data_IF_202680263738
#
_entry.id   IF_202680263738
#
_cell.length_a   1.000
_cell.length_b   1.000
_cell.length_c   1.000
_cell.angle_alpha   90.00
_cell.angle_beta   90.00
_cell.angle_gamma   90.00
#
_symmetry.space_group_name_H-M   'P 1'
#
loop_
_entity.id
_entity.type
_entity.pdbx_description
1 polymer ?
#
# COMPACT_ATOMS: atom_id res chain seq x y z
N UNK A 1 9.29 13.93 -22.41
CA UNK A 1 8.39 12.95 -22.93
C UNK A 1 7.58 14.60 -24.51
N UNK A 2 7.72 15.89 -24.06
CA UNK A 2 6.98 16.87 -25.08
C UNK A 2 8.51 16.63 -26.21
N UNK A 3 9.90 16.60 -26.33
CA UNK A 3 10.20 16.88 -27.04
C UNK A 3 10.19 15.43 -28.27
N UNK A 4 10.15 14.67 -27.28
CA UNK A 4 9.63 13.16 -28.38
C UNK A 4 8.42 13.16 -29.53
N UNK A 5 7.08 14.06 -28.40
CA UNK A 5 6.39 14.33 -29.39
C UNK A 5 5.99 15.06 -30.25
N UNK A 6 6.90 16.24 -30.03
CA UNK A 6 6.91 17.20 -30.98
C UNK A 6 8.22 17.15 -32.46
N UNK A 7 8.70 15.26 -31.95
CA UNK A 7 9.91 15.40 -33.42
C UNK A 7 10.90 15.83 -33.30
N UNK A 8 11.63 16.32 -31.88
CA UNK A 8 12.67 17.39 -31.74
C UNK A 8 13.29 16.60 -30.94
N UNK A 9 13.19 15.34 -30.42
CA UNK A 9 14.55 14.20 -29.73
C UNK A 9 13.49 12.78 -30.27
N UNK A 10 14.16 12.09 -30.51
CA UNK A 10 14.05 10.87 -30.79
C UNK A 10 13.87 9.71 -29.58
N UNK A 11 13.39 8.99 -29.46
CA UNK A 11 12.86 7.86 -28.36
C UNK A 11 14.10 6.76 -28.25
N UNK A 12 15.19 7.28 -27.91
CA UNK A 12 16.67 6.70 -27.97
C UNK A 12 16.55 5.66 -26.33
N UNK A 13 17.49 5.21 -26.58
CA UNK A 13 17.62 4.23 -24.99
C UNK A 13 18.08 4.82 -23.60
N UNK A 14 18.70 6.49 -24.17
CA UNK A 14 18.32 7.35 -23.06
C UNK A 14 17.23 7.73 -22.10
N UNK A 15 16.33 8.52 -23.51
CA UNK A 15 14.88 9.14 -23.15
C UNK A 15 14.58 7.71 -22.09
N UNK A 16 14.37 6.70 -22.82
CA UNK A 16 13.49 5.06 -22.08
C UNK A 16 14.37 5.75 -20.95
N UNK A 17 15.46 5.17 -20.58
CA UNK A 17 16.15 4.89 -19.75
C UNK A 17 15.56 5.98 -18.25
N UNK A 18 15.97 7.54 -18.61
CA UNK A 18 15.62 8.67 -17.55
C UNK A 18 13.93 8.53 -17.16
N UNK A 19 13.20 8.18 -17.76
CA UNK A 19 11.44 7.39 -18.03
C UNK A 19 11.52 6.87 -17.47
N UNK A 20 12.46 5.29 -16.99
CA UNK A 20 12.51 4.09 -16.68
C UNK A 20 12.46 4.51 -14.99
N UNK A 21 13.77 5.31 -14.66
CA UNK A 21 14.55 5.76 -13.59
C UNK A 21 13.22 6.67 -12.99
N UNK A 22 12.23 7.23 -13.58
CA UNK A 22 10.99 7.80 -12.23
C UNK A 22 10.08 6.73 -11.62
N UNK A 23 10.01 6.82 -10.70
CA UNK A 23 9.36 6.31 -8.80
C UNK A 23 7.82 6.62 -9.40
N UNK A 24 7.52 7.03 -10.07
CA UNK A 24 5.76 7.74 -10.40
C UNK A 24 5.72 8.18 -8.87
N UNK A 25 6.21 8.72 -8.11
CA UNK A 25 5.81 8.87 -6.55
C UNK A 25 4.59 10.37 -6.76
N UNK A 26 4.85 11.18 -7.57
CA UNK A 26 3.35 11.90 -7.57
C UNK A 26 4.20 13.06 -7.05
N UNK A 27 5.63 12.92 -6.44
CA UNK A 27 5.52 14.06 -5.87
C UNK A 27 6.22 15.83 -5.93
N UNK A 28 6.72 15.40 -7.53
CA UNK A 28 6.31 16.76 -8.48
C UNK A 28 5.38 17.65 -8.62
N UNK A 29 4.18 16.44 -8.38
CA UNK A 29 2.66 17.50 -9.05
C UNK A 29 2.78 18.05 -7.61
N UNK A 30 2.95 18.02 -6.11
CA UNK A 30 2.69 18.88 -5.42
C UNK A 30 3.81 20.12 -5.36
N UNK A 31 4.75 19.90 -5.68
CA UNK A 31 6.18 20.75 -5.74
C UNK A 31 6.00 22.00 -6.92
N UNK A 32 4.67 21.71 -7.94
CA UNK A 32 4.57 22.32 -9.28
C UNK A 32 4.27 23.39 -9.40
N UNK A 33 3.97 24.70 -8.88
CA UNK A 33 3.54 25.74 -8.98
C UNK A 33 2.38 25.99 -9.83
N UNK A 34 2.24 25.06 -11.44
CA UNK A 34 1.79 25.37 -12.70
C UNK A 34 1.18 24.29 -12.64
N UNK A 35 0.53 23.41 -11.61
CA UNK A 35 -0.37 22.53 -10.99
C UNK A 35 -0.41 21.49 -12.17
N UNK A 36 1.14 21.29 -12.91
CA UNK A 36 1.25 19.74 -13.88
C UNK A 36 0.65 18.71 -13.33
N UNK A 37 -0.11 17.74 -13.63
CA UNK A 37 -0.65 16.43 -13.46
C UNK A 37 0.29 15.29 -14.03
N UNK A 38 1.49 14.89 -13.23
CA UNK A 38 2.73 14.33 -14.26
C UNK A 38 2.49 13.02 -14.13
N UNK A 39 1.26 12.05 -13.55
CA UNK A 39 1.14 11.25 -13.72
C UNK A 39 0.22 10.75 -14.36
N UNK A 40 -0.34 11.91 -15.00
CA UNK A 40 -1.69 11.67 -15.84
C UNK A 40 -0.29 11.95 -17.92
N UNK A 41 0.57 11.87 -17.33
CA UNK A 41 1.51 12.31 -18.28
C UNK A 41 2.36 10.90 -18.57
N UNK A 42 3.16 10.85 -17.54
CA UNK A 42 3.91 9.56 -17.60
C UNK A 42 3.32 8.11 -17.80
N UNK A 43 2.04 7.84 -17.85
CA UNK A 43 1.78 6.26 -18.08
C UNK A 43 1.04 6.09 -19.46
N UNK A 44 0.41 7.31 -19.71
CA UNK A 44 -0.46 7.46 -21.31
C UNK A 44 1.43 6.88 -22.45
N UNK A 45 2.30 8.08 -21.92
CA UNK A 45 3.57 8.19 -22.40
C UNK A 45 4.28 6.75 -22.53
N UNK A 46 4.23 5.92 -21.68
CA UNK A 46 4.66 4.53 -21.56
C UNK A 46 3.94 4.15 -22.18
N UNK A 47 2.45 3.93 -22.40
CA UNK A 47 1.84 3.13 -22.94
C UNK A 47 2.10 3.45 -24.54
N UNK A 48 2.42 4.11 -24.90
CA UNK A 48 2.61 4.88 -26.22
C UNK A 48 3.63 4.43 -26.68
N UNK A 49 4.92 4.38 -26.12
CA UNK A 49 6.05 3.80 -26.42
C UNK A 49 6.08 2.50 -26.67
N UNK A 50 5.47 1.47 -26.13
CA UNK A 50 5.24 0.01 -25.52
C UNK A 50 4.20 -0.40 -26.70
N UNK A 51 3.46 0.46 -27.57
CA UNK A 51 3.02 0.30 -29.08
C UNK A 51 3.85 0.62 -29.92
N UNK A 52 4.58 1.81 -30.06
CA UNK A 52 5.83 2.08 -30.76
C UNK A 52 6.65 1.21 -31.16
N UNK A 53 7.10 0.37 -29.86
CA UNK A 53 8.29 -0.65 -29.88
C UNK A 53 7.62 -2.06 -28.83
N UNK A 54 6.81 -2.66 -29.30
CA UNK A 54 6.52 -4.08 -27.79
C UNK A 54 7.78 -4.46 -27.81
N UNK A 55 7.95 -4.43 -26.38
CA UNK A 55 8.91 -5.67 -25.72
C UNK A 55 10.23 -4.53 -25.25
N UNK A 56 9.79 -3.31 -25.38
CA UNK A 56 11.08 -2.30 -25.29
C UNK A 56 10.99 -1.30 -23.84
N UNK A 57 9.70 -1.38 -23.48
CA UNK A 57 9.18 -0.50 -22.29
C UNK A 57 9.09 -1.15 -21.40
N UNK A 58 9.18 -0.27 -20.09
CA UNK A 58 9.60 -0.93 -18.80
C UNK A 58 10.81 -1.75 -18.68
N UNK A 59 11.87 -1.49 -18.05
CA UNK A 59 12.39 -2.07 -17.35
C UNK A 59 12.06 -4.06 -17.22
N UNK A 60 12.92 -4.93 -18.80
CA UNK A 60 12.28 -6.35 -18.61
C UNK A 60 12.14 -6.75 -17.68
N UNK A 61 11.08 -6.90 -17.41
CA UNK A 61 10.30 -8.04 -15.97
C UNK A 61 10.48 -9.62 -16.27
N UNK A 62 11.76 -10.27 -16.22
CA UNK A 62 11.65 -11.61 -16.62
C UNK A 62 10.30 -12.22 -16.67
N UNK A 63 10.32 -13.87 -17.28
CA UNK A 63 9.13 -14.23 -17.39
C UNK A 63 8.11 -14.26 -16.11
N UNK A 64 8.72 -14.51 -15.05
CA UNK A 64 8.49 -15.20 -13.67
C UNK A 64 7.83 -13.41 -13.18
N UNK A 65 8.31 -12.68 -13.19
CA UNK A 65 8.19 -11.44 -12.81
C UNK A 65 6.60 -11.10 -13.79
N UNK A 66 6.63 -11.28 -14.97
CA UNK A 66 5.68 -11.21 -15.94
C UNK A 66 4.18 -11.83 -16.09
N UNK A 67 4.69 -13.28 -15.68
CA UNK A 67 3.64 -14.13 -14.68
C UNK A 67 3.08 -14.09 -13.64
N UNK A 68 3.86 -13.46 -12.59
CA UNK A 68 3.60 -12.87 -11.15
C UNK A 68 2.26 -12.20 -11.30
N UNK A 69 3.07 -10.79 -12.45
CA UNK A 69 1.98 -9.62 -12.33
C UNK A 69 1.10 -9.45 -12.82
N UNK A 70 1.04 -10.13 -14.11
CA UNK A 70 -0.23 -10.59 -14.95
C UNK A 70 -1.25 -11.37 -14.85
N UNK A 71 -1.01 -12.67 -14.31
CA UNK A 71 -2.18 -13.72 -14.31
C UNK A 71 -1.84 -14.50 -12.91
N UNK A 72 -0.88 -13.92 -11.64
CA UNK A 72 -1.32 -14.20 -10.28
C UNK A 72 -1.79 -12.76 -9.21
N UNK A 73 -1.25 -12.03 -9.33
CA UNK A 73 -1.60 -10.85 -8.66
C UNK A 73 -2.99 -10.06 -8.95
N UNK A 74 -3.48 -10.62 -10.42
CA UNK A 74 -4.83 -9.94 -10.65
C UNK A 74 -5.98 -10.42 -9.54
N UNK A 75 -5.37 -12.06 -9.28
CA UNK A 75 -6.90 -13.19 -8.87
C UNK A 75 -6.23 -12.89 -7.25
N UNK A 76 -7.12 -12.55 -6.19
CA UNK A 76 -6.99 -12.95 -4.89
C UNK A 76 -6.78 -14.44 -4.43
N UNK A 77 -7.51 -15.60 -5.33
CA UNK A 77 -7.08 -16.83 -5.14
C UNK A 77 -6.41 -17.59 -5.68
N UNK A 78 -5.49 -16.70 -7.05
CA UNK A 78 -4.59 -17.11 -7.38
C UNK A 78 -3.47 -16.80 -6.60
N UNK A 79 -3.09 -15.27 -5.95
CA UNK A 79 -2.33 -15.12 -5.15
C UNK A 79 -2.18 -15.66 -3.72
N UNK A 80 -3.42 -15.91 -3.39
CA UNK A 80 -3.32 -16.67 -1.92
C UNK A 80 -2.33 -18.28 -2.31
N UNK A 81 -2.42 -18.96 -3.19
CA UNK A 81 -2.37 -20.41 -3.63
C UNK A 81 -0.78 -20.23 -4.06
N UNK A 82 -0.31 -18.82 -4.64
CA UNK A 82 0.62 -18.75 -5.04
C UNK A 82 1.80 -18.55 -3.74
N UNK A 83 1.20 -17.77 -2.57
CA UNK A 83 1.57 -18.37 -1.37
C UNK A 83 1.46 -19.15 -0.53
N UNK A 84 0.76 -19.84 -0.68
CA UNK A 84 0.85 -21.41 0.54
C UNK A 84 1.77 -21.94 0.45
N UNK A 85 2.65 -22.54 -0.22
CA UNK A 85 4.40 -23.09 -0.30
C UNK A 85 5.12 -21.97 1.05
N UNK A 86 4.76 -20.30 0.46
CA UNK A 86 5.84 -19.98 1.51
C UNK A 86 5.08 -20.26 3.04
N UNK A 87 3.65 -19.86 3.24
CA UNK A 87 3.18 -19.96 4.65
C UNK A 87 3.29 -21.50 5.41
N UNK A 88 3.72 -22.31 4.52
CA UNK A 88 3.70 -24.00 4.73
C UNK A 88 5.26 -23.73 5.41
N UNK A 89 5.94 -23.43 4.58
CA UNK A 89 7.54 -23.08 5.08
C UNK A 89 7.92 -22.27 6.39
N UNK A 90 7.20 -21.26 6.45
CA UNK A 90 7.21 -20.13 7.35
C UNK A 90 6.52 -21.18 8.94
N UNK A 91 5.46 -21.87 8.63
CA UNK A 91 4.66 -22.25 9.22
C UNK A 91 5.65 -23.77 10.13
N UNK A 92 6.13 -24.62 9.27
CA UNK A 92 6.81 -25.59 9.98
C UNK A 92 8.07 -25.26 10.13
N UNK A 93 8.89 -23.73 10.36
CA UNK A 93 10.03 -23.44 10.81
C UNK A 93 10.80 -24.08 9.99
N UNK A 94 10.94 -24.52 8.62
CA UNK A 94 11.61 -24.81 8.14
C UNK A 94 13.05 -23.58 7.32
N UNK A 95 11.59 -22.08 7.22
CA UNK A 95 12.35 -21.34 6.52
C UNK A 95 13.26 -20.11 7.63
N UNK A 96 13.06 -20.56 8.86
CA UNK A 96 14.24 -19.91 9.90
C UNK A 96 15.48 -21.18 9.98
N UNK A 97 14.48 -22.32 9.18
CA UNK A 97 16.71 -23.51 9.40
C UNK A 97 17.18 -23.19 8.31
N UNK A 98 16.38 -22.70 7.01
CA UNK A 98 17.09 -22.08 5.73
C UNK A 98 17.74 -20.83 6.19
N UNK A 99 17.43 -20.36 6.68
CA UNK A 99 17.58 -18.71 7.26
C UNK A 99 19.38 -18.98 7.99
N UNK A 100 18.61 -19.76 8.98
CA UNK A 100 20.15 -19.90 10.11
C UNK A 100 21.12 -20.96 9.30
N UNK A 101 21.19 -22.21 8.71
CA UNK A 101 22.27 -22.33 7.60
C UNK A 101 22.60 -21.39 6.43
N UNK A 102 22.47 -20.37 6.34
CA UNK A 102 22.93 -19.76 5.38
C UNK A 102 22.46 -20.66 3.83
N UNK A 103 21.26 -21.24 3.95
CA UNK A 103 21.12 -22.04 2.61
C UNK A 103 20.10 -21.13 1.57
N UNK A 104 19.83 -20.18 2.27
CA UNK A 104 19.21 -18.91 1.33
C UNK A 104 20.15 -18.36 0.28
N UNK A 105 21.35 -18.38 0.89
CA UNK A 105 22.49 -17.80 -0.13
C UNK A 105 22.65 -18.53 -1.52
N UNK A 106 21.92 -20.18 -1.58
CA UNK A 106 22.00 -20.64 -2.70
C UNK A 106 20.99 -20.23 -3.71
N UNK A 107 19.94 -20.01 -3.14
CA UNK A 107 18.99 -19.48 -4.00
C UNK A 107 19.20 -18.85 -5.09
N UNK A 108 18.80 -18.29 -6.88
CA UNK A 108 19.28 -17.33 -7.37
C UNK A 108 18.67 -16.21 -7.02
N UNK A 109 19.41 -15.04 -6.82
CA UNK A 109 19.04 -13.77 -6.56
C UNK A 109 17.74 -12.91 -6.88
N UNK A 110 17.22 -13.75 -8.12
CA UNK A 110 15.46 -12.91 -7.77
C UNK A 110 14.60 -13.90 -6.60
N UNK A 111 15.04 -14.58 -6.43
CA UNK A 111 13.93 -15.93 -5.94
C UNK A 111 14.37 -15.14 -4.16
N UNK A 112 15.86 -14.78 -3.85
CA UNK A 112 16.03 -14.02 -2.59
C UNK A 112 15.38 -12.98 -1.97
N UNK A 113 15.95 -12.09 -3.31
CA UNK A 113 14.89 -10.56 -3.21
C UNK A 113 13.47 -11.04 -2.97
N UNK A 114 13.17 -11.70 -3.76
CA UNK A 114 10.95 -12.22 -3.80
C UNK A 114 10.87 -13.11 -2.14
N UNK A 115 11.90 -13.58 -1.78
CA UNK A 115 11.90 -13.60 -0.22
C UNK A 115 11.71 -13.07 0.58
N UNK A 116 12.64 -12.10 0.59
CA UNK A 116 13.58 -10.80 1.38
C UNK A 116 12.18 -9.65 1.63
N UNK A 117 11.24 -9.44 0.42
CA UNK A 117 10.01 -9.17 0.54
C UNK A 117 9.01 -9.44 1.65
N UNK A 118 9.22 -11.29 1.47
CA UNK A 118 7.76 -11.45 2.28
C UNK A 118 7.69 -11.11 3.55
N UNK A 119 6.74 -10.83 4.36
CA UNK A 119 6.50 -10.48 5.66
C UNK A 119 6.45 -11.97 5.96
N UNK A 120 6.46 -12.05 7.72
CA UNK A 120 5.68 -13.32 8.20
C UNK A 120 4.36 -13.27 7.89
N UNK A 121 4.32 -14.53 6.98
CA UNK A 121 2.67 -14.29 6.57
C UNK A 121 1.77 -15.12 7.48
N UNK A 122 0.99 -14.26 8.24
CA UNK A 122 0.20 -14.13 9.22
C UNK A 122 -0.89 -15.54 9.35
N UNK A 123 -1.44 -16.04 10.33
CA UNK A 123 -2.43 -16.88 9.93
C UNK A 123 -3.79 -16.57 9.24
N UNK A 124 -4.82 -17.07 8.55
CA UNK A 124 -5.77 -16.86 7.70
C UNK A 124 -6.85 -16.26 8.74
N UNK A 125 -6.79 -14.97 9.02
CA UNK A 125 -8.24 -14.55 9.58
C UNK A 125 -9.23 -14.73 8.59
N UNK A 126 -9.90 -15.67 9.10
CA UNK A 126 -10.97 -16.14 8.29
C UNK A 126 -11.62 -15.03 6.64
N UNK A 127 -12.10 -16.08 6.08
CA UNK A 127 -12.44 -14.92 4.84
C UNK A 127 -14.02 -13.64 5.40
N UNK A 128 -13.56 -12.99 5.27
CA UNK A 128 -14.68 -11.68 5.52
C UNK A 128 -16.00 -11.91 5.05
N UNK A 129 -17.59 -11.33 5.93
CA UNK A 129 -18.60 -12.23 5.25
C UNK A 129 -18.34 -11.16 4.19
N UNK A 130 -19.77 -11.49 3.46
CA UNK A 130 -20.00 -10.28 2.18
C UNK A 130 -20.69 -9.05 2.66
N UNK A 131 -21.51 -9.13 4.02
CA UNK A 131 -21.86 -7.98 4.53
C UNK A 131 -21.21 -8.24 6.43
N UNK A 132 -21.00 -6.64 6.56
CA UNK A 132 -20.73 -6.32 8.25
C UNK A 132 -22.05 -4.96 8.80
N UNK A 133 -23.03 -5.70 9.53
CA UNK A 133 -23.59 -4.73 10.30
C UNK A 133 -22.97 -3.00 11.18
N UNK A 134 -23.38 -2.53 11.45
CA UNK A 134 -22.68 -1.91 12.04
C UNK A 134 -22.98 -2.05 13.56
N UNK A 135 -21.83 -1.47 14.28
CA UNK A 135 -22.24 -1.47 15.72
C UNK A 135 -22.98 -0.17 16.25
N UNK A 136 -23.84 -0.39 16.98
CA UNK A 136 -24.39 0.82 17.14
C UNK A 136 -25.32 1.74 15.93
N UNK A 137 -25.97 3.05 16.26
CA UNK A 137 -26.43 3.38 15.06
C UNK A 137 -25.81 3.68 13.74
N UNK A 138 -26.43 3.00 12.82
CA UNK A 138 -25.99 3.37 11.70
C UNK A 138 -25.49 4.43 11.10
N UNK A 139 -24.42 5.32 11.05
CA UNK A 139 -24.14 6.34 10.52
C UNK A 139 -23.49 6.50 8.83
N UNK A 140 -23.16 5.56 7.99
CA UNK A 140 -22.64 5.20 6.68
C UNK A 140 -23.20 4.09 5.91
N UNK A 141 -23.15 3.69 4.96
CA UNK A 141 -23.16 2.50 4.50
C UNK A 141 -21.77 2.44 3.39
N UNK A 142 -21.01 1.39 3.50
CA UNK A 142 -19.47 1.87 2.90
C UNK A 142 -19.02 0.20 2.27
N UNK A 143 -18.22 0.71 0.92
CA UNK A 143 -18.44 -0.59 0.32
C UNK A 143 -16.85 -0.87 0.56
N UNK A 144 -15.70 -1.71 0.76
CA UNK A 144 -14.87 -2.69 1.80
C UNK A 144 -14.13 -3.10 0.01
N UNK A 145 -12.95 -2.20 -0.52
CA UNK A 145 -11.79 -3.05 -1.04
C UNK A 145 -11.17 -3.00 -0.66
N UNK A 146 -10.55 -4.83 -0.70
CA UNK A 146 -9.95 -5.31 -0.54
C UNK A 146 -8.32 -5.21 -1.01
N UNK A 147 -8.31 -5.10 -2.05
CA UNK A 147 -6.89 -5.23 -2.87
C UNK A 147 -6.52 -6.87 -3.53
N UNK A 148 -5.66 -6.57 -4.30
CA UNK A 148 -5.44 -8.33 -4.51
C UNK A 148 -3.90 -8.64 -3.43
N UNK A 149 -2.73 -8.29 -3.48
CA UNK A 149 -1.72 -7.85 -2.55
C UNK A 149 -2.18 -7.99 -1.48
N UNK A 150 -2.76 -6.66 -0.90
CA UNK A 150 -2.93 -6.66 0.49
C UNK A 150 -3.81 -7.67 1.52
N UNK A 151 -4.76 -8.30 0.62
CA UNK A 151 -5.87 -9.53 0.76
C UNK A 151 -4.93 -10.90 1.45
N UNK A 152 -4.04 -10.66 0.34
CA UNK A 152 -3.24 -11.79 0.65
C UNK A 152 -2.24 -11.55 1.37
N UNK A 153 -1.60 -10.63 1.45
CA UNK A 153 -0.24 -10.49 2.51
C UNK A 153 -0.37 -10.11 3.64
N UNK A 154 -1.63 -9.12 3.67
CA UNK A 154 -2.30 -8.59 5.18
C UNK A 154 -3.56 -8.44 5.32
N UNK A 155 -3.96 -9.90 5.24
CA UNK A 155 -5.42 -10.14 5.52
C UNK A 155 -6.11 -9.33 6.72
N UNK A 156 -5.30 -9.37 7.82
CA UNK A 156 -5.47 -8.44 9.16
C UNK A 156 -5.55 -7.47 9.02
N UNK A 157 -4.78 -6.34 8.02
CA UNK A 157 -4.61 -4.80 8.21
C UNK A 157 -7.12 -4.79 7.68
N UNK A 158 -6.62 -5.74 6.59
CA UNK A 158 -8.23 -6.00 6.24
C UNK A 158 -9.48 -6.19 7.12
N UNK A 159 -9.07 -7.21 7.89
CA UNK A 159 -9.98 -7.36 8.96
C UNK A 159 -10.03 -6.18 9.90
N UNK A 160 -9.21 -5.45 10.44
CA UNK A 160 -8.96 -4.51 11.36
C UNK A 160 -9.69 -2.82 11.10
N UNK A 161 -9.82 -2.85 9.40
CA UNK A 161 -10.04 -2.31 8.58
C UNK A 161 -11.53 -2.46 8.61
N UNK A 162 -12.49 -3.21 8.05
CA UNK A 162 -14.00 -3.74 8.47
C UNK A 162 -14.27 -3.33 9.69
N UNK A 163 -13.58 -3.77 10.59
CA UNK A 163 -13.57 -3.70 12.07
C UNK A 163 -14.08 -2.06 12.84
N UNK A 164 -12.97 -1.62 12.52
CA UNK A 164 -12.56 -0.35 12.38
C UNK A 164 -14.05 0.68 12.39
N UNK A 165 -14.07 0.19 10.54
CA UNK A 165 -15.27 0.59 10.07
C UNK A 165 -16.54 0.49 10.57
N UNK A 166 -17.20 -1.27 11.43
CA UNK A 166 -18.29 -1.14 12.07
C UNK A 166 -18.75 -0.35 13.52
N UNK A 167 -16.99 -0.62 14.04
CA UNK A 167 -16.96 0.01 15.64
C UNK A 167 -17.45 1.72 14.89
N UNK A 168 -17.24 2.09 14.39
CA UNK A 168 -17.19 3.92 14.07
C UNK A 168 -19.03 4.24 13.62
N UNK A 169 -20.09 2.74 13.72
CA UNK A 169 -21.30 2.67 12.88
C UNK A 169 -21.46 2.70 11.29
N UNK A 170 -20.31 1.98 10.95
CA UNK A 170 -20.66 1.65 9.31
C UNK A 170 -21.02 0.40 9.20
N UNK A 171 -22.36 0.12 7.92
CA UNK A 171 -22.59 -0.91 7.69
C UNK A 171 -21.47 -1.00 6.15
N UNK A 172 -21.00 -2.87 6.70
CA UNK A 172 -19.82 -2.78 5.28
C UNK A 172 -20.17 -4.03 4.97
N UNK A 173 -20.09 -3.48 3.62
CA UNK A 173 -20.43 -4.38 2.45
C UNK A 173 -18.77 -4.69 1.31
N UNK A 174 -18.62 -5.65 1.08
CA UNK A 174 -17.61 -6.67 1.06
C UNK A 174 -17.33 -7.02 -0.30
N UNK A 175 -17.38 -6.88 -1.42
CA UNK A 175 -18.43 -7.53 -2.90
C UNK A 175 -17.08 -9.09 -3.07
N UNK A 176 -17.63 -10.19 -3.46
CA UNK A 176 -16.75 -10.95 -3.71
C UNK A 176 -16.11 -10.82 -5.22
N UNK A 177 -17.16 -10.20 -5.87
CA UNK A 177 -16.72 -9.97 -7.20
C UNK A 177 -15.67 -9.22 -7.58
N UNK A 178 -15.28 -8.42 -6.78
CA UNK A 178 -13.87 -7.04 -6.76
C UNK A 178 -13.13 -8.08 -7.13
N UNK A 179 -11.93 -7.24 -8.07
CA UNK A 179 -10.83 -7.82 -8.69
C UNK A 179 -9.70 -6.60 -8.13
N UNK A 180 -8.37 -6.78 -8.72
CA UNK A 180 -7.22 -5.89 -8.35
C UNK A 180 -7.86 -4.78 -9.62
N UNK A 181 -7.18 -3.64 -8.68
CA UNK A 181 -7.12 -1.98 -8.92
C UNK A 181 -6.91 -1.84 -10.51
N UNK A 182 -5.84 -2.76 -11.25
CA UNK A 182 -5.26 -2.32 -12.24
C UNK A 182 -4.18 -1.66 -11.81
N UNK A 183 -3.49 -0.96 -11.09
CA UNK A 183 -2.90 0.05 -10.68
C UNK A 183 -1.11 -0.51 -11.66
N UNK A 184 -1.00 -2.19 -11.17
CA UNK A 184 0.50 -2.33 -11.31
C UNK A 184 0.27 -2.45 -12.60
N UNK A 185 -0.60 -2.71 -13.61
CA UNK A 185 -0.48 -2.86 -15.07
C UNK A 185 -0.76 -1.31 -15.88
N UNK A 186 -1.54 -0.88 -15.44
CA UNK A 186 -1.89 0.89 -16.35
C UNK A 186 -0.37 1.46 -15.70
N UNK A 187 0.39 1.29 -14.78
CA UNK A 187 2.08 1.69 -14.40
C UNK A 187 3.12 0.94 -15.37
N UNK A 188 2.88 -0.11 -16.14
CA UNK A 188 3.29 -1.40 -16.82
C UNK A 188 3.14 -1.13 -18.17
N UNK A 189 2.25 -0.12 -18.78
CA UNK A 189 1.82 0.02 -20.45
C UNK A 189 0.76 -1.52 -20.50
N UNK A 190 -0.37 -1.73 -19.99
CA UNK A 190 -0.88 -2.56 -20.12
C UNK A 190 -2.23 -2.13 -19.80
N UNK A 191 -2.95 -1.01 -20.24
CA UNK A 191 -3.92 0.07 -19.90
C UNK A 191 -5.10 -0.62 -20.52
N UNK A 192 -5.48 -1.51 -21.56
CA UNK A 192 -6.52 -2.40 -21.66
C UNK A 192 -6.81 -3.13 -20.70
N UNK A 193 -5.92 -3.84 -19.77
CA UNK A 193 -6.18 -5.14 -18.88
C UNK A 193 -6.46 -4.45 -17.83
N UNK A 194 -5.99 -3.15 -17.59
CA UNK A 194 -6.50 -2.49 -16.22
C UNK A 194 -7.69 -1.64 -16.71
N UNK A 195 -8.21 -1.34 -17.68
CA UNK A 195 -9.55 -0.72 -18.25
C UNK A 195 -10.52 -1.98 -17.58
N UNK A 196 -10.50 -3.50 -18.31
CA UNK A 196 -10.92 -4.47 -17.85
C UNK A 196 -11.41 -4.52 -15.93
N UNK A 197 -10.16 -4.63 -15.76
CA UNK A 197 -10.41 -4.79 -14.29
C UNK A 197 -10.83 -3.68 -13.31
N UNK A 198 -10.86 -2.42 -13.75
CA UNK A 198 -11.93 -1.23 -14.10
C UNK A 198 -13.38 -1.45 -13.87
N UNK A 199 -13.50 -2.25 -15.36
CA UNK A 199 -14.96 -2.20 -15.29
C UNK A 199 -15.29 -3.40 -14.81
N UNK A 200 -14.85 -4.24 -14.37
CA UNK A 200 -15.43 -5.30 -13.29
C UNK A 200 -15.52 -4.93 -11.93
N UNK A 201 -14.44 -3.84 -11.49
CA UNK A 201 -15.14 -3.06 -10.03
C UNK A 201 -15.85 -2.07 -10.09
N UNK A 202 -16.38 -1.73 -11.10
CA UNK A 202 -17.26 -0.72 -11.13
C UNK A 202 -18.94 -1.56 -11.12
N UNK A 203 -18.88 -2.84 -11.55
CA UNK A 203 -19.37 -3.78 -11.54
C UNK A 203 -19.74 -4.32 -10.09
N UNK A 204 -19.01 -4.50 -9.82
CA UNK A 204 -19.03 -5.22 -8.29
C UNK A 204 -19.53 -4.50 -7.11
N UNK A 205 -19.21 -3.00 -7.22
CA UNK A 205 -19.47 -2.17 -6.28
C UNK A 205 -21.09 -1.69 -6.53
N UNK A 206 -22.16 -1.51 -5.46
CA UNK A 206 -23.27 -1.28 -5.39
C UNK A 206 -23.73 0.36 -5.24
N UNK A 207 -24.54 0.54 -6.64
CA UNK A 207 -24.63 2.27 -6.53
C UNK A 207 -24.83 3.49 -5.21
N UNK A 208 -25.30 2.19 -4.73
CA UNK A 208 -26.28 3.11 -2.95
C UNK A 208 -25.39 3.14 -1.93
N UNK A 209 -23.90 2.77 -2.13
CA UNK A 209 -22.84 3.27 -0.94
C UNK A 209 -22.75 4.70 -1.07
N UNK A 210 -22.92 5.08 0.73
CA UNK A 210 -21.97 6.41 1.15
C UNK A 210 -20.90 6.36 0.32
N UNK A 211 -19.61 5.67 0.19
CA UNK A 211 -18.21 5.18 -0.19
C UNK A 211 -17.89 4.20 -0.38
N UNK A 212 -16.78 3.99 -0.66
CA UNK A 212 -16.03 2.85 -1.68
C UNK A 212 -14.91 3.11 -0.90
N UNK A 213 -14.51 2.40 0.32
CA UNK A 213 -13.07 2.46 1.36
C UNK A 213 -11.98 1.55 1.06
N UNK A 214 -11.23 2.36 0.89
CA UNK A 214 -9.72 1.52 0.89
C UNK A 214 -8.56 1.85 1.76
N UNK A 215 -7.49 0.91 1.87
CA UNK A 215 -6.23 0.93 3.08
C UNK A 215 -5.03 0.86 2.12
N UNK A 216 -5.28 0.83 1.17
CA UNK A 216 -3.91 1.13 0.30
C UNK A 216 -3.44 2.19 -0.85
N UNK A 217 -2.74 3.30 -0.35
CA UNK A 217 -2.56 4.25 -1.17
C UNK A 217 -2.59 4.15 -2.72
N UNK A 218 -1.39 3.23 -3.01
CA UNK A 218 -1.53 3.00 -4.87
C UNK A 218 -2.77 2.39 -5.16
N UNK A 219 -3.47 1.62 -4.45
CA UNK A 219 -5.10 0.94 -4.85
C UNK A 219 -5.87 2.51 -5.18
N UNK A 220 -5.70 3.53 -3.93
CA UNK A 220 -6.65 4.21 -3.85
C UNK A 220 -6.65 5.38 -4.45
N UNK A 221 -5.01 5.57 -5.06
CA UNK A 221 -4.80 6.38 -6.52
C UNK A 221 -5.70 5.69 -7.72
N UNK A 222 -5.40 4.67 -7.96
CA UNK A 222 -5.90 4.65 -9.11
C UNK A 222 -7.51 4.20 -9.42
N UNK A 223 -8.01 3.95 -8.09
CA UNK A 223 -9.43 3.79 -8.10
C UNK A 223 -9.75 5.23 -8.39
N UNK A 224 -9.16 6.19 -8.00
CA UNK A 224 -9.66 7.74 -7.83
C UNK A 224 -9.42 7.89 -9.33
N UNK A 225 -8.34 7.27 -10.13
CA UNK A 225 -7.94 7.43 -11.69
C UNK A 225 -9.12 6.82 -12.93
N UNK A 226 -10.09 5.87 -12.49
CA UNK A 226 -11.04 5.40 -13.25
C UNK A 226 -11.61 6.14 -13.85
N UNK A 227 -11.85 7.45 -13.58
CA UNK A 227 -13.08 8.26 -14.42
C UNK A 227 -11.95 8.73 -15.87
N UNK A 228 -10.60 8.86 -15.65
CA UNK A 228 -10.14 9.15 -16.35
C UNK A 228 -8.88 8.39 -17.24
N UNK A 229 -9.04 6.63 -16.57
CA UNK A 229 -8.68 6.14 -17.18
C UNK A 229 -9.88 5.27 -18.83
N UNK A 230 -11.06 5.75 -18.03
CA UNK A 230 -12.10 5.25 -19.00
C UNK A 230 -12.64 6.20 -19.61
N UNK A 231 -11.56 7.60 -19.81
CA UNK A 231 -12.64 8.95 -20.76
C UNK A 231 -12.73 8.47 -22.13
N UNK A 232 -12.79 7.59 -22.70
CA UNK A 232 -13.36 7.47 -23.91
C UNK A 232 -14.11 6.01 -23.74
N UNK A 233 -14.50 5.45 -22.78
CA UNK A 233 -15.27 4.18 -22.85
C UNK A 233 -16.63 4.38 -22.41
N UNK A 234 -17.52 3.22 -23.05
CA UNK A 234 -18.86 3.39 -22.57
C UNK A 234 -18.68 3.65 -21.45
N UNK A 235 -18.25 3.19 -20.29
CA UNK A 235 -18.48 3.38 -18.92
C UNK A 235 -18.11 4.28 -17.99
N UNK A 236 -17.79 5.55 -18.92
CA UNK A 236 -17.12 6.92 -18.36
C UNK A 236 -17.94 7.00 -17.18
N UNK A 237 -19.04 7.49 -17.05
CA UNK A 237 -20.30 7.72 -16.80
C UNK A 237 -20.37 6.83 -14.97
N UNK A 238 -20.63 5.74 -15.18
CA UNK A 238 -20.23 4.80 -14.07
C UNK A 238 -18.87 4.75 -13.91
N UNK A 239 -17.65 5.25 -14.03
CA UNK A 239 -16.50 5.58 -13.42
C UNK A 239 -16.36 6.97 -12.53
N UNK A 240 -16.83 7.91 -13.32
CA UNK A 240 -16.96 9.09 -12.82
C UNK A 240 -17.96 9.50 -11.65
N UNK A 241 -18.94 8.33 -11.37
CA UNK A 241 -19.81 8.35 -10.04
C UNK A 241 -19.38 7.28 -8.98
N UNK A 242 -18.66 6.30 -9.70
CA UNK A 242 -17.76 5.21 -8.54
C UNK A 242 -16.21 6.21 -7.90
N UNK A 243 -15.98 7.02 -8.96
CA UNK A 243 -14.69 8.06 -8.29
C UNK A 243 -15.25 9.16 -7.66
N UNK A 244 -16.33 9.61 -7.35
CA UNK A 244 -16.66 10.69 -6.59
C UNK A 244 -17.41 9.75 -4.81
N UNK A 245 -16.88 8.74 -5.42
CA UNK A 245 -17.36 7.87 -3.86
C UNK A 245 -15.94 7.15 -3.00
N UNK A 246 -15.06 7.24 -4.17
CA UNK A 246 -13.56 6.32 -3.20
C UNK A 246 -13.12 7.18 -2.48
N UNK A 247 -12.91 7.08 -1.43
CA UNK A 247 -12.04 7.42 -0.26
C UNK A 247 -11.26 6.50 0.50
N UNK A 248 -10.00 6.70 1.06
CA UNK A 248 -8.84 6.06 1.83
C UNK A 248 -9.73 5.98 3.12
N UNK A 249 -9.55 4.77 3.73
CA UNK A 249 -9.89 5.14 5.05
C UNK A 249 -9.91 5.71 6.59
N UNK A 250 -8.51 6.17 5.99
CA UNK A 250 -8.54 7.73 7.12
C UNK A 250 -9.25 9.18 6.60
N UNK A 251 -9.09 9.06 5.67
CA UNK A 251 -9.77 9.98 4.84
C UNK A 251 -11.42 10.38 5.41
N UNK A 252 -11.91 9.03 5.08
CA UNK A 252 -13.42 8.62 5.73
C UNK A 252 -13.36 8.78 6.72
N UNK A 253 -12.34 8.18 7.71
CA UNK A 253 -12.64 8.36 9.09
C UNK A 253 -12.64 10.02 9.88
N UNK A 254 -12.07 10.27 9.60
CA UNK A 254 -11.56 11.70 9.63
C UNK A 254 -12.56 12.58 9.46
N UNK A 255 -13.33 12.64 7.99
CA UNK A 255 -14.40 13.41 7.85
C UNK A 255 -15.57 12.84 8.74
N UNK A 256 -16.02 11.27 8.55
CA UNK A 256 -17.25 11.34 9.63
C UNK A 256 -16.70 11.34 11.02
N UNK A 257 -15.80 11.97 11.69
CA UNK A 257 -15.82 12.10 13.16
C UNK A 257 -15.68 10.98 13.72
N UNK A 258 -14.24 10.22 13.56
CA UNK A 258 -14.06 9.14 14.45
C UNK A 258 -14.51 8.85 15.37
N UNK A 259 -14.58 8.05 16.76
CA UNK A 259 -15.12 7.71 17.52
C UNK A 259 -14.07 7.29 18.81
N UNK A 260 -13.67 8.01 19.61
CA UNK A 260 -12.33 7.98 19.78
C UNK A 260 -12.04 6.39 20.75
N UNK A 261 -11.29 5.96 20.38
CA UNK A 261 -10.67 4.44 21.02
C UNK A 261 -9.89 4.81 22.39
N UNK A 262 -10.29 3.63 23.38
CA UNK A 262 -10.22 3.69 24.60
C UNK A 262 -9.34 2.84 25.38
N UNK A 263 -8.57 2.37 24.21
CA UNK A 263 -7.55 1.27 25.12
C UNK A 263 -5.74 1.40 24.68
N UNK A 264 -5.19 2.14 26.09
CA UNK A 264 -3.66 2.81 24.96
C UNK A 264 -2.68 2.16 24.36
N UNK A 265 -2.24 2.77 23.84
CA UNK A 265 -0.81 2.28 23.25
C UNK A 265 0.28 3.10 23.77
N UNK A 266 1.03 2.79 24.37
CA UNK A 266 2.06 3.62 24.92
C UNK A 266 3.24 3.07 24.77
N UNK A 267 3.16 3.87 23.01
CA UNK A 267 4.34 3.81 22.25
C UNK A 267 4.80 5.10 22.21
N UNK A 268 6.57 5.42 21.59
CA UNK A 268 6.85 6.01 20.61
C UNK A 268 6.87 5.47 19.20
N UNK A 269 5.84 6.46 18.35
CA UNK A 269 5.79 5.94 16.61
C UNK A 269 5.86 7.12 16.09
N UNK A 270 6.31 6.85 14.88
CA UNK A 270 5.97 8.51 14.08
C UNK A 270 6.00 7.50 12.50
N UNK A 271 5.44 8.42 11.37
CA UNK A 271 4.39 8.31 10.27
C UNK A 271 5.22 8.33 9.02
N UNK A 272 5.46 7.24 8.22
CA UNK A 272 5.89 7.61 6.52
C UNK A 272 4.95 7.73 5.81
N UNK A 273 4.13 8.93 5.14
CA UNK A 273 3.85 9.67 4.14
C UNK A 273 3.68 8.63 2.96
N UNK A 274 3.22 8.02 2.83
CA UNK A 274 3.18 7.20 1.59
C UNK A 274 2.41 7.96 0.35
N UNK A 275 3.15 8.18 -0.58
CA UNK A 275 3.89 8.90 -1.68
C UNK A 275 2.13 9.06 -2.54
N UNK A 276 1.40 7.80 -2.77
CA UNK A 276 0.70 7.94 -3.57
C UNK A 276 -0.66 8.43 -2.77
N UNK A 277 -0.64 8.30 -1.46
CA UNK A 277 -1.65 9.05 -0.34
C UNK A 277 -1.30 10.73 -0.05
N UNK A 278 0.03 10.90 -0.22
CA UNK A 278 0.18 12.39 0.35
C UNK A 278 0.13 13.12 -1.23
N UNK A 279 0.96 12.44 -2.30
CA UNK A 279 1.07 13.41 -3.67
C UNK A 279 -0.21 13.34 -4.59
N UNK A 280 -0.46 11.95 -4.77
CA UNK A 280 -1.67 11.45 -5.80
C UNK A 280 -3.27 11.89 -5.48
N UNK A 281 -3.38 11.70 -4.28
CA UNK A 281 -4.76 12.01 -3.23
C UNK A 281 -4.83 13.23 -2.17
N UNK A 282 -3.52 13.38 -2.15
CA UNK A 282 -3.18 14.92 -1.14
C UNK A 282 -4.11 14.50 0.24
N UNK A 283 -4.12 13.46 0.27
CA UNK A 283 -3.76 13.15 2.49
C UNK A 283 -3.07 12.80 3.28
N UNK A 284 -2.96 13.96 3.88
CA UNK A 284 -1.64 14.15 4.87
C UNK A 284 -2.24 14.16 6.47
N UNK A 285 -3.22 14.63 6.44
CA UNK A 285 -3.48 15.45 7.52
C UNK A 285 -4.50 14.17 8.57
N UNK A 286 -4.97 13.44 7.92
CA UNK A 286 -6.24 12.53 8.26
C UNK A 286 -5.25 11.45 9.29
N UNK A 287 -4.49 10.88 8.67
CA UNK A 287 -3.55 9.51 9.13
C UNK A 287 -2.86 9.88 10.78
N UNK A 288 -2.46 11.59 10.56
CA UNK A 288 -2.42 11.54 11.96
C UNK A 288 -2.88 11.92 12.78
N UNK A 289 -4.32 12.76 12.76
CA UNK A 289 -5.19 12.73 13.53
C UNK A 289 -6.14 11.66 13.91
N UNK A 290 -6.34 10.98 13.36
CA UNK A 290 -6.39 9.63 13.79
C UNK A 290 -5.38 8.92 14.83
N UNK A 291 -4.37 9.01 14.30
CA UNK A 291 -3.57 8.23 15.44
C UNK A 291 -3.33 8.86 16.81
N UNK A 292 -3.37 10.62 16.75
CA UNK A 292 -3.65 11.18 17.32
C UNK A 292 -4.74 11.23 18.86
N UNK A 293 -5.81 10.37 18.23
CA UNK A 293 -6.75 9.65 19.16
C UNK A 293 -6.18 8.77 19.79
N UNK A 294 -5.34 7.92 19.86
CA UNK A 294 -4.94 6.62 20.46
C UNK A 294 -4.64 7.34 21.95
N UNK A 295 -4.93 6.56 22.76
CA UNK A 295 -4.43 7.50 24.52
C UNK A 295 -2.82 6.55 24.61
N UNK A 296 -1.87 7.19 24.90
CA UNK A 296 -0.76 6.83 25.08
C UNK A 296 0.43 6.58 24.04
N UNK A 297 -0.22 7.13 22.71
CA UNK A 297 0.38 7.11 21.58
C UNK A 297 1.09 8.61 21.55
N UNK A 298 2.89 8.41 21.48
CA UNK A 298 3.27 9.43 21.06
C UNK A 298 4.16 9.17 19.44
N UNK A 299 3.22 10.24 19.15
CA UNK A 299 3.50 10.72 17.39
C UNK A 299 4.85 11.95 17.50
N UNK A 300 6.29 11.23 17.36
CA UNK A 300 7.39 12.41 16.33
C UNK A 300 7.29 11.95 15.22
N UNK A 301 8.00 13.51 14.97
CA UNK A 301 8.04 13.83 13.62
C UNK A 301 9.06 12.77 12.68
N UNK A 302 9.01 12.28 11.64
CA UNK A 302 9.68 11.59 10.86
C UNK A 302 10.79 12.39 9.83
N UNK A 303 11.87 12.79 9.71
CA UNK A 303 12.31 13.21 9.12
C UNK A 303 12.32 12.88 7.02
N UNK A 304 11.59 13.74 6.35
CA UNK A 304 11.59 13.43 5.43
C UNK A 304 10.78 12.10 5.12
N UNK A 305 9.25 12.51 6.15
CA UNK A 305 8.54 11.33 6.04
C UNK A 305 7.86 11.48 4.70
N UNK A 306 7.96 12.21 3.57
CA UNK A 306 7.39 12.14 2.36
C UNK A 306 8.03 11.38 1.48
N UNK A 307 9.20 11.15 1.33
CA UNK A 307 10.40 10.87 1.03
C UNK A 307 9.76 9.53 0.51
N UNK A 308 9.80 9.00 -1.05
CA UNK A 308 9.35 7.45 -1.36
C UNK A 308 10.58 6.47 -0.60
N UNK A 309 9.91 5.64 -0.18
CA UNK A 309 10.43 4.36 0.24
C UNK A 309 11.39 3.64 -0.80
N UNK A 310 10.82 3.21 -1.81
CA UNK A 310 11.76 3.28 -2.67
C UNK A 310 10.98 1.59 -3.34
N UNK A 311 9.59 1.63 -2.71
CA UNK A 311 8.94 0.57 -3.36
C UNK A 311 8.14 -0.01 -4.84
N UNK A 312 7.85 1.66 -4.74
CA UNK A 312 7.03 2.19 -6.09
C UNK A 312 6.64 1.52 -7.17
N UNK A 313 5.41 0.07 -6.68
CA UNK A 313 5.05 -0.79 -7.44
C UNK A 313 6.00 -2.22 -7.92
N UNK A 314 6.69 -1.76 -9.08
CA UNK A 314 7.82 -2.95 -9.05
C UNK A 314 8.62 -2.52 -9.24
N UNK A 315 9.20 -1.03 -8.79
CA UNK A 315 10.33 -0.37 -9.18
C UNK A 315 11.38 -1.21 -8.00
N UNK A 316 11.47 -1.69 -7.13
CA UNK A 316 12.05 -2.56 -6.47
C UNK A 316 12.32 -3.71 -7.27
N UNK A 317 11.88 -4.22 -7.89
CA UNK A 317 12.07 -5.13 -8.78
C UNK A 317 13.08 -5.29 -10.25
N UNK A 318 12.93 -3.42 -10.83
CA UNK A 318 13.80 -2.86 -12.44
C UNK A 318 14.73 -2.47 -11.72
N UNK A 319 14.77 -1.51 -10.79
CA UNK A 319 15.80 -0.34 -10.55
C UNK A 319 15.93 -0.53 -9.02
N UNK A 320 16.50 -1.94 -8.49
CA UNK A 320 17.03 -2.49 -7.31
C UNK A 320 17.83 -1.91 -6.53
N UNK A 321 18.97 -1.29 -7.23
CA UNK A 321 20.16 -0.33 -6.38
C UNK A 321 19.46 1.39 -5.81
N UNK A 322 18.62 1.67 -6.79
CA UNK A 322 18.21 3.06 -6.58
C UNK A 322 17.11 2.36 -4.87
N UNK A 323 15.93 1.76 -4.74
CA UNK A 323 15.16 1.27 -4.16
C UNK A 323 16.16 0.88 -3.16
N UNK A 324 17.33 0.03 -2.79
CA UNK A 324 17.88 -0.15 -1.75
C UNK A 324 18.52 1.19 -0.86
N UNK A 325 18.96 2.16 -1.86
CA UNK A 325 19.56 3.21 -0.83
C UNK A 325 18.19 4.34 -0.77
N UNK A 326 17.01 3.96 -1.00
CA UNK A 326 16.04 4.88 -0.81
C UNK A 326 14.99 4.24 0.12
N UNK A 327 15.31 2.48 0.21
CA UNK A 327 14.98 2.22 1.84
C UNK A 327 15.73 2.27 2.82
N UNK A 328 17.43 2.14 2.66
CA UNK A 328 18.78 2.23 3.27
C UNK A 328 18.37 3.86 4.16
N UNK A 329 17.74 5.30 3.44
CA UNK A 329 17.89 6.29 3.75
C UNK A 329 16.52 6.50 4.81
N UNK A 330 15.53 5.80 4.40
CA UNK A 330 14.39 5.45 5.46
C UNK A 330 14.42 4.75 6.43
N UNK A 331 15.09 4.16 7.16
CA UNK A 331 15.66 3.38 7.74
C UNK A 331 16.29 3.77 8.96
N UNK A 332 17.30 5.03 8.49
CA UNK A 332 18.66 5.92 8.88
C UNK A 332 17.39 7.04 9.61
N UNK A 333 16.38 7.82 8.86
CA UNK A 333 15.48 8.52 9.30
C UNK A 333 14.89 7.88 10.42
N UNK A 334 14.24 6.72 10.57
CA UNK A 334 12.83 6.12 11.80
C UNK A 334 14.32 5.63 12.51
N UNK A 335 15.40 5.55 12.93
CA UNK A 335 16.50 5.05 13.43
C UNK A 335 16.52 6.31 14.57
N UNK A 336 17.01 8.01 13.82
CA UNK A 336 17.26 9.01 14.29
C UNK A 336 15.79 9.01 15.09
N UNK A 337 14.81 9.21 14.93
CA UNK A 337 13.72 9.12 15.72
C UNK A 337 13.31 8.71 16.75
N UNK A 338 14.09 7.19 17.52
CA UNK A 338 13.90 6.91 18.21
C UNK A 338 12.43 6.07 18.71
N UNK A 339 11.77 5.91 17.10
CA UNK A 339 10.50 5.25 17.55
C UNK A 339 10.45 3.68 17.59
N UNK A 340 9.53 3.67 18.40
CA UNK A 340 9.12 1.77 18.76
C UNK A 340 8.11 1.33 17.47
N UNK A 341 7.51 2.16 16.85
CA UNK A 341 6.83 2.07 15.74
C UNK A 341 7.25 3.10 14.75
N UNK A 342 6.43 2.56 13.23
CA UNK A 342 6.51 3.51 12.49
C UNK A 342 5.39 2.76 11.89
N UNK A 343 4.19 4.02 11.59
CA UNK A 343 3.01 3.50 10.75
C UNK A 343 3.12 4.32 9.53
N UNK A 344 2.34 3.47 8.07
CA UNK A 344 2.24 4.14 6.80
C UNK A 344 1.39 3.15 6.28
N UNK A 345 0.11 3.99 5.22
CA UNK A 345 -1.13 3.74 4.73
C UNK A 345 -0.73 3.05 3.26
N UNK A 346 0.29 2.36 3.26
CA UNK A 346 0.42 1.63 1.91
C UNK A 346 0.62 0.10 2.41
N UNK A 347 0.41 -0.83 1.44
CA UNK A 347 1.03 -2.23 1.54
C UNK A 347 1.94 -2.12 0.94
N UNK A 348 3.08 -1.62 -0.34
CA UNK A 348 4.03 -1.25 -1.16
C UNK A 348 5.10 -1.15 -0.32
N UNK A 349 4.82 0.36 0.82
CA UNK A 349 5.51 0.96 1.79
C UNK A 349 5.85 -0.19 2.85
N UNK A 350 4.85 -1.00 3.37
CA UNK A 350 4.75 -2.05 4.75
C UNK A 350 5.99 -2.77 4.32
N UNK A 351 5.80 -3.31 3.01
CA UNK A 351 7.05 -4.68 2.48
C UNK A 351 8.02 -3.95 2.26
N UNK A 352 7.93 -3.09 1.62
CA UNK A 352 9.32 -2.48 1.35
C UNK A 352 10.25 -1.90 3.10
N UNK A 353 9.64 -1.30 3.51
CA UNK A 353 9.93 -0.85 4.82
C UNK A 353 10.38 -1.93 6.07
N UNK A 354 9.59 -2.97 6.00
CA UNK A 354 9.71 -3.95 6.77
C UNK A 354 10.86 -4.71 6.63
N UNK A 355 11.35 -4.90 5.07
CA UNK A 355 12.58 -5.51 4.50
C UNK A 355 13.30 -5.20 5.33
N UNK A 356 13.87 -3.79 5.39
CA UNK A 356 14.92 -3.28 5.76
C UNK A 356 14.99 -3.28 7.04
N UNK A 357 13.81 -2.98 8.38
CA UNK A 357 14.10 -2.77 9.20
C UNK A 357 14.12 -4.01 9.80
N UNK A 358 13.88 -5.38 9.05
CA UNK A 358 14.20 -6.51 9.84
C UNK A 358 16.01 -7.11 9.84
N UNK A 359 16.51 -6.15 8.98
CA UNK A 359 18.35 -6.43 8.83
C UNK A 359 18.65 -5.23 10.49
N UNK A 360 17.97 -3.86 10.32
CA UNK A 360 19.23 -2.93 11.18
C UNK A 360 18.24 -2.77 12.39
N UNK A 361 16.40 -2.57 12.23
CA UNK A 361 15.79 -2.22 13.40
C UNK A 361 14.25 -3.64 13.86
N UNK A 362 15.11 -4.53 14.34
CA UNK A 362 14.16 -5.72 14.22
C UNK A 362 13.03 -5.45 14.89
N UNK A 363 13.15 -4.59 16.27
CA UNK A 363 12.16 -4.42 17.26
C UNK A 363 11.41 -3.11 16.92
N UNK A 364 11.76 -2.47 16.07
CA UNK A 364 10.42 -1.68 15.43
C UNK A 364 9.41 -2.04 14.98
N UNK A 365 8.15 -1.75 15.58
CA UNK A 365 6.70 -1.97 14.81
C UNK A 365 6.51 -1.82 13.65
N UNK A 366 5.83 -2.10 12.06
CA UNK A 366 6.00 -1.45 11.46
C UNK A 366 4.62 -1.75 10.78
N UNK A 367 3.50 -1.32 10.72
CA UNK A 367 2.00 -1.39 10.62
C UNK A 367 1.14 -0.60 9.90
N UNK A 368 -0.16 -0.85 9.62
CA UNK A 368 -1.30 0.26 9.10
C UNK A 368 -1.57 1.11 10.48
N UNK A 369 -1.61 2.46 10.32
CA UNK A 369 -2.70 2.83 11.00
C UNK A 369 -3.76 2.42 11.64
N UNK A 370 -4.81 1.95 10.72
CA UNK A 370 -5.63 1.14 11.21
C UNK A 370 -5.62 -0.25 12.10
N UNK A 371 -4.15 -0.51 11.77
CA UNK A 371 -3.81 -1.32 13.00
C UNK A 371 -3.67 -1.10 14.38
N UNK A 372 -3.16 -0.16 14.63
CA UNK A 372 -3.21 0.58 15.71
C UNK A 372 -4.35 0.73 16.41
N UNK A 373 -5.48 1.46 15.66
CA UNK A 373 -6.98 2.27 15.87
C UNK A 373 -7.66 0.94 16.20
N UNK A 374 -7.70 -0.18 15.72
CA UNK A 374 -8.31 -1.73 16.02
C UNK A 374 -7.72 -2.09 17.30
N UNK A 375 -6.23 -1.73 17.36
CA UNK A 375 -5.80 -1.98 18.71
C UNK A 375 -6.17 -1.72 20.23
N UNK A 376 -6.24 0.04 19.60
CA UNK A 376 -6.55 0.43 20.70
C UNK A 376 -8.44 0.88 20.71
N UNK A 377 -9.00 0.16 19.83
CA UNK A 377 -10.85 -0.39 19.50
C UNK A 377 -10.97 -1.51 20.58
N UNK A 378 -10.21 -2.61 20.51
CA UNK A 378 -10.68 -3.55 21.27
C UNK A 378 -9.89 -4.17 22.66
N UNK A 379 -8.88 -3.13 22.20
CA UNK A 379 -7.60 -3.90 23.16
C UNK A 379 -6.93 -4.84 23.02
N UNK A 380 -6.98 -5.47 22.11
CA UNK A 380 -6.05 -6.60 21.26
C UNK A 380 -4.58 -6.18 20.79
N UNK A 381 -3.91 -6.58 21.30
CA UNK A 381 -2.51 -6.23 21.40
C UNK A 381 -1.70 -6.91 19.77
N UNK A 382 -1.61 -6.16 18.99
CA UNK A 382 -1.01 -6.76 18.26
C UNK A 382 0.35 -8.21 18.39
N UNK A 383 0.40 -9.28 18.33
CA UNK A 383 1.26 -9.83 18.61
C UNK A 383 3.33 -9.59 18.03
N UNK A 384 3.14 -8.90 17.73
CA UNK A 384 4.55 -7.95 17.57
C UNK A 384 4.72 -7.39 18.66
N UNK A 385 3.67 -6.54 19.48
CA UNK A 385 4.10 -5.89 20.88
C UNK A 385 4.06 -6.85 22.25
N UNK A 386 3.05 -8.28 22.02
CA UNK A 386 3.19 -8.95 23.03
C UNK A 386 4.68 -9.79 23.17
N UNK A 387 5.42 -10.12 22.03
CA UNK A 387 6.27 -10.98 22.40
C UNK A 387 7.60 -10.25 22.53
N UNK A 388 7.76 -8.59 22.23
CA UNK A 388 8.92 -7.80 23.16
C UNK A 388 9.37 -8.13 25.05
N UNK A 389 10.62 -7.97 24.45
CA UNK A 389 11.44 -8.02 26.04
C UNK A 389 10.99 -6.95 26.73
N UNK A 390 10.36 -7.39 28.04
CA UNK A 390 10.00 -6.42 29.42
C UNK A 390 11.25 -4.89 28.93
N UNK A 391 12.34 -5.48 28.72
CA UNK A 391 13.54 -3.65 28.93
C UNK A 391 13.34 -2.94 27.70
N UNK A 392 12.87 -3.03 27.02
CA UNK A 392 11.66 -2.02 25.74
C UNK A 392 10.55 -1.60 26.26
N UNK A 393 9.99 -2.47 26.78
CA UNK A 393 8.57 -1.88 27.39
C UNK A 393 8.97 -0.73 28.12
N UNK A 394 9.94 -0.18 28.95
CA UNK A 394 9.84 0.48 30.24
C UNK A 394 10.52 1.39 29.95
N UNK A 395 11.05 1.55 28.26
CA UNK A 395 11.57 3.02 27.96
C UNK A 395 10.58 4.33 27.80
N UNK A 396 9.00 4.11 27.98
CA UNK A 396 8.64 5.06 27.68
C UNK A 396 8.05 5.78 29.23
N UNK A 397 9.71 6.47 29.62
CA UNK A 397 9.62 7.33 30.33
C UNK A 397 8.79 8.53 30.27
N UNK A 398 8.08 9.61 30.80
CA UNK A 398 7.28 10.50 30.41
C UNK A 398 8.27 11.91 30.42
N UNK A 399 8.52 12.28 29.31
CA UNK A 399 9.05 13.92 29.23
C UNK A 399 9.14 14.35 30.69
N UNK A 400 9.87 14.62 31.07
CA UNK A 400 10.28 15.77 32.06
C UNK A 400 10.07 16.85 31.72
N UNK A 401 8.85 17.88 32.76
CA UNK A 401 8.23 19.21 31.92
C UNK A 401 9.58 20.15 32.08
N UNK A 402 9.93 20.65 30.56
CA UNK A 402 11.13 21.87 30.95
C UNK A 402 9.97 23.07 30.97
#
# INVERSE_FOLDING_TARGET
MRGVIDGTLELDASVKGHLDTCLNCRACETACPSGVQYGRLIDPFREAMEHAEPGRTVAPLNVLQRLLMFNVFPSRRRTRLALAPARLLQWSGIDWLLERSGATRLLPKSLRSMKGMLPALKPHYGSLPEFLPAVGPRRARVGLFLGCVADAIYPHTNYATAKVLQLNGCDVFIPRAQVCCGALHYHTAAEGTARDLAAANLAAFPADLDAIINNAAGCGAMLKDYAHLMHDHPKRVAAEAFNAKVKDVHEFLYDLGAIKPTHPLNLRATYHDACHLRHAQQIHKAPRALLDLIPGLEMVPLPESELCCGAAGSYNLTQPDMAEKLGDRKIANIQATGAQAVFMGNVGCLMQVMRHLKKDLPEVWAAHPIDALYASYTGEMPRELKERPASVRREARPASPL
#
